data_IF_270680940855
#
_entry.id   IF_270680940855
#
_cell.length_a   1.000
_cell.length_b   1.000
_cell.length_c   1.000
_cell.angle_alpha   90.00
_cell.angle_beta   90.00
_cell.angle_gamma   90.00
#
_symmetry.space_group_name_H-M   'P 1'
#
loop_
_entity.id
_entity.type
_entity.pdbx_description
1 polymer ?
#
# COMPACT_ATOMS: atom_id res chain seq x y z
N UNK A 1 6.85 -8.75 -6.46
CA UNK A 1 6.08 -7.78 -6.10
C UNK A 1 6.31 -7.52 -4.56
N UNK A 2 7.23 -8.10 -3.80
CA UNK A 2 7.46 -8.03 -2.50
C UNK A 2 7.93 -6.88 -1.93
N UNK A 3 8.66 -6.15 -3.20
CA UNK A 3 9.05 -4.96 -2.39
C UNK A 3 8.18 -3.45 -3.33
N UNK A 4 7.36 -3.71 -3.61
CA UNK A 4 6.47 -2.70 -4.74
C UNK A 4 5.56 -2.06 -3.51
N UNK A 5 5.85 -0.79 -3.71
CA UNK A 5 4.34 0.12 -2.76
C UNK A 5 3.59 0.77 -3.40
N UNK A 6 2.40 0.41 -3.37
CA UNK A 6 1.26 1.56 -4.23
C UNK A 6 0.91 2.67 -3.49
N UNK A 7 1.05 3.92 -4.30
CA UNK A 7 1.44 5.07 -3.41
C UNK A 7 -0.25 5.36 -4.38
N UNK A 8 -1.44 6.30 -3.40
CA UNK A 8 -2.31 6.86 -3.91
C UNK A 8 -2.59 8.01 -3.66
N UNK A 9 -2.83 9.44 -4.80
CA UNK A 9 -3.31 10.39 -4.42
C UNK A 9 -4.37 10.70 -5.10
N UNK A 10 -5.56 10.15 -4.61
CA UNK A 10 -7.29 10.72 -5.45
C UNK A 10 -7.04 12.08 -5.10
N UNK A 11 -8.43 12.37 -6.46
CA UNK A 11 -9.16 13.92 -6.26
C UNK A 11 -9.04 14.14 -4.62
N UNK A 12 -9.27 15.27 -4.26
CA UNK A 12 -9.46 15.53 -2.62
C UNK A 12 -10.64 15.69 -2.56
N UNK A 13 -11.43 15.14 -1.24
CA UNK A 13 -12.84 14.61 -0.80
C UNK A 13 -13.07 16.23 -0.77
N UNK A 14 -14.66 16.76 -0.88
CA UNK A 14 -14.79 18.41 -1.08
C UNK A 14 -15.15 18.48 0.13
N UNK A 15 -14.25 19.89 0.32
CA UNK A 15 -14.72 20.73 1.49
C UNK A 15 -16.22 20.87 1.46
N UNK A 16 -16.60 20.89 2.74
CA UNK A 16 -18.13 21.44 3.20
C UNK A 16 -17.98 22.96 2.37
N UNK A 17 -19.03 23.54 1.17
CA UNK A 17 -18.80 25.18 1.00
C UNK A 17 -17.84 24.99 0.19
N UNK A 18 -17.37 24.37 -0.24
CA UNK A 18 -15.96 24.44 -1.58
C UNK A 18 -16.04 23.26 -2.46
N UNK A 19 -16.64 23.91 -3.58
CA UNK A 19 -16.51 23.21 -4.74
C UNK A 19 -15.46 22.87 -5.00
N UNK A 20 -14.88 21.90 -4.98
CA UNK A 20 -13.51 20.91 -5.25
C UNK A 20 -13.13 20.68 -7.05
N UNK A 21 -12.90 21.73 -7.55
CA UNK A 21 -12.64 22.24 -8.79
C UNK A 21 -11.74 21.20 -9.31
N UNK A 22 -11.55 19.78 -9.69
CA UNK A 22 -11.29 18.92 -9.96
C UNK A 22 -11.59 17.46 -10.63
N UNK A 23 -12.52 18.29 -11.86
CA UNK A 23 -12.82 17.12 -12.89
C UNK A 23 -11.48 17.06 -13.73
N UNK A 24 -10.83 16.33 -13.31
CA UNK A 24 -9.98 15.85 -14.38
C UNK A 24 -10.56 14.97 -15.54
N UNK A 25 -10.93 14.12 -15.87
CA UNK A 25 -11.84 13.87 -16.85
C UNK A 25 -13.43 13.34 -17.24
N UNK A 26 -14.20 14.57 -16.58
CA UNK A 26 -15.65 14.85 -17.04
C UNK A 26 -16.72 13.87 -15.93
N UNK A 27 -16.13 12.68 -15.09
CA UNK A 27 -16.32 12.53 -14.14
C UNK A 27 -15.97 12.58 -12.50
N UNK A 28 -17.05 12.80 -11.98
CA UNK A 28 -16.09 12.95 -10.53
C UNK A 28 -15.83 12.13 -9.90
N UNK A 29 -14.69 11.95 -9.07
CA UNK A 29 -14.38 11.47 -8.20
C UNK A 29 -14.70 11.13 -6.56
N UNK A 30 -15.80 10.44 -6.31
CA UNK A 30 -17.06 10.05 -5.78
C UNK A 30 -16.22 10.59 -4.22
N UNK A 31 -17.06 10.40 -3.21
CA UNK A 31 -16.92 9.41 -1.85
C UNK A 31 -17.09 7.96 -2.31
N UNK A 32 -17.90 7.85 -2.44
CA UNK A 32 -17.86 6.14 -3.20
C UNK A 32 -16.37 5.48 -3.68
N UNK A 33 -15.89 6.39 -4.40
CA UNK A 33 -15.00 6.29 -5.24
C UNK A 33 -13.94 5.83 -4.42
N UNK A 34 -13.99 6.62 -3.10
CA UNK A 34 -13.08 6.67 -1.94
C UNK A 34 -12.93 5.43 -1.23
N UNK A 35 -14.31 4.86 -1.29
CA UNK A 35 -14.48 3.79 -0.44
C UNK A 35 -13.65 2.55 -1.00
N UNK A 36 -14.41 2.27 -2.99
CA UNK A 36 -14.11 1.76 -3.38
C UNK A 36 -12.24 1.31 -3.57
N UNK A 37 -11.59 2.69 -3.59
CA UNK A 37 -10.15 2.62 -3.72
C UNK A 37 -9.64 2.23 -2.46
N UNK A 38 -10.39 2.12 -1.42
CA UNK A 38 -10.18 1.49 0.30
C UNK A 38 -10.49 -0.01 -0.29
N UNK A 39 -11.36 -0.51 -0.52
CA UNK A 39 -11.57 -1.96 -1.01
C UNK A 39 -10.62 -2.56 -1.43
N UNK A 40 -9.99 -1.95 -2.91
CA UNK A 40 -9.52 -2.29 -3.91
C UNK A 40 -7.93 -2.50 -3.10
N UNK A 41 -7.20 -1.45 -2.00
CA UNK A 41 -5.86 -1.30 -1.77
C UNK A 41 -5.74 -2.66 -0.59
N UNK A 42 -6.66 -3.37 0.18
CA UNK A 42 -7.08 -4.09 1.20
C UNK A 42 -7.29 -5.09 0.25
N UNK A 43 -7.67 -5.33 -0.77
CA UNK A 43 -7.69 -6.68 -1.45
C UNK A 43 -6.51 -6.66 -2.12
N UNK A 44 -5.86 -5.88 -2.85
CA UNK A 44 -4.59 -6.09 -3.60
C UNK A 44 -3.44 -6.88 -1.93
N UNK A 45 -3.46 -5.76 -1.11
CA UNK A 45 -2.72 -6.33 0.63
C UNK A 45 -2.70 -7.83 0.46
N UNK A 46 -4.10 -8.10 0.68
CA UNK A 46 -4.36 -9.75 0.64
C UNK A 46 -3.89 -10.58 -0.50
N UNK A 47 -4.16 -10.29 -1.71
CA UNK A 47 -3.42 -11.03 -2.83
C UNK A 47 -1.92 -11.31 -3.15
N UNK A 48 -1.57 -10.08 -2.63
CA UNK A 48 0.00 -9.85 -3.05
C UNK A 48 0.66 -9.60 -2.08
N UNK A 49 0.44 -9.47 -1.01
CA UNK A 49 1.24 -8.73 0.43
C UNK A 49 1.84 -7.30 0.19
N UNK A 50 1.02 -6.65 -0.65
CA UNK A 50 1.83 -5.26 -1.40
C UNK A 50 0.76 -4.23 -0.33
N UNK A 51 2.45 -3.33 0.53
CA UNK A 51 2.15 -2.07 1.23
C UNK A 51 1.08 -0.78 0.28
N UNK A 52 0.58 -0.19 0.86
CA UNK A 52 -0.27 0.93 0.46
C UNK A 52 -0.18 2.35 1.22
N UNK A 53 -0.13 3.10 0.81
CA UNK A 53 0.14 4.52 1.39
C UNK A 53 -1.19 5.54 0.56
N UNK A 54 -1.89 6.42 1.20
CA UNK A 54 -3.09 6.90 0.77
C UNK A 54 -2.26 9.03 1.18
N UNK A 55 -2.68 10.01 -0.02
CA UNK A 55 -2.73 11.07 0.66
C UNK A 55 -4.01 11.51 0.58
N UNK A 56 -4.27 12.39 1.48
CA UNK A 56 -5.78 13.53 1.09
C UNK A 56 -5.61 14.81 2.13
N UNK A 57 -6.55 15.31 2.00
CA UNK A 57 -6.95 16.65 3.28
C UNK A 57 -7.65 15.62 4.94
N UNK A 58 -7.15 16.75 5.62
CA UNK A 58 -7.17 16.14 6.86
C UNK A 58 -8.75 16.66 7.24
N UNK A 59 -9.88 15.46 7.15
CA UNK A 59 -11.01 16.34 7.64
C UNK A 59 -11.49 15.10 8.51
N UNK A 60 -12.86 14.87 8.93
CA UNK A 60 -13.14 13.74 9.28
C UNK A 60 -13.85 13.20 8.66
N UNK A 61 -14.48 13.47 7.33
CA UNK A 61 -14.98 12.24 6.32
C UNK A 61 -13.89 11.57 5.86
N UNK A 62 -12.50 11.90 5.34
CA UNK A 62 -11.05 11.05 5.11
C UNK A 62 -10.96 10.21 5.94
N UNK A 63 -10.71 10.93 7.28
CA UNK A 63 -10.33 9.58 8.71
C UNK A 63 -11.56 8.64 8.37
N UNK A 64 -13.01 9.02 8.40
CA UNK A 64 -13.66 7.62 8.44
C UNK A 64 -13.48 7.02 6.95
N UNK A 65 -13.48 7.55 6.30
CA UNK A 65 -13.50 6.60 4.96
C UNK A 65 -12.11 5.73 4.53
N UNK A 66 -10.96 6.26 5.35
CA UNK A 66 -9.54 5.69 5.31
C UNK A 66 -9.16 5.04 6.55
N UNK A 67 -10.27 5.00 7.46
CA UNK A 67 -9.87 4.37 9.00
C UNK A 67 -9.08 3.07 9.12
N UNK A 68 -8.96 2.36 7.83
CA UNK A 68 -8.75 0.71 7.84
C UNK A 68 -7.63 1.08 7.83
N UNK A 69 -6.74 2.65 7.70
CA UNK A 69 -5.17 2.30 7.51
C UNK A 69 -4.42 3.61 8.41
N UNK A 70 -3.54 2.93 9.21
CA UNK A 70 -2.69 4.13 10.22
C UNK A 70 -2.57 5.62 9.80
N UNK A 71 -3.24 6.53 9.99
CA UNK A 71 -3.44 7.92 9.85
C UNK A 71 -2.60 8.52 10.12
N UNK A 72 -1.77 9.45 9.74
CA UNK A 72 -0.69 10.19 10.05
C UNK A 72 -1.17 11.02 9.61
N UNK A 73 -1.24 12.52 10.56
CA UNK A 73 -1.16 13.96 10.46
C UNK A 73 -0.34 15.08 10.15
N UNK A 74 -0.16 15.70 9.53
CA UNK A 74 0.40 16.63 8.82
C UNK A 74 0.12 18.19 8.94
N UNK A 75 1.22 19.39 9.55
CA UNK A 75 0.24 20.57 9.62
C UNK A 75 1.27 21.25 8.40
N UNK A 76 0.57 21.20 7.04
CA UNK A 76 1.95 21.83 6.55
C UNK A 76 1.62 23.34 5.61
N UNK A 77 2.10 24.28 6.38
CA UNK A 77 2.33 25.73 5.59
C UNK A 77 1.72 25.84 4.07
N UNK A 78 0.70 25.73 3.61
CA UNK A 78 0.47 26.29 2.06
C UNK A 78 1.91 27.59 2.25
N UNK A 79 2.61 28.16 1.39
CA UNK A 79 3.01 29.08 0.94
C UNK A 79 2.49 30.03 -0.12
N UNK A 80 1.63 29.70 -0.98
CA UNK A 80 1.06 30.06 -1.91
C UNK A 80 -0.02 31.30 -1.52
N UNK A 81 0.71 32.42 -1.20
CA UNK A 81 -0.30 33.74 -1.36
C UNK A 81 0.62 34.73 -1.07
N UNK A 82 -0.19 35.46 -2.41
CA UNK A 82 0.62 36.66 -2.84
C UNK A 82 0.60 37.71 -1.57
N UNK A 83 0.13 37.74 -0.84
CA UNK A 83 0.46 38.36 0.04
C UNK A 83 0.18 37.67 1.63
N UNK A 84 0.98 38.80 2.45
CA UNK A 84 1.47 38.29 4.21
C UNK A 84 0.37 37.78 4.92
N UNK A 85 -1.48 38.17 4.44
CA UNK A 85 -2.28 37.81 5.27
C UNK A 85 -3.10 36.43 5.01
N UNK A 86 -2.14 35.81 3.76
CA UNK A 86 -2.79 34.14 2.91
C UNK A 86 -2.34 32.97 3.79
N UNK A 87 -1.16 33.32 4.72
CA UNK A 87 -0.64 31.75 5.36
C UNK A 87 -1.53 31.50 6.47
N UNK A 88 -2.49 30.52 5.27
CA UNK A 88 -3.45 29.34 5.93
C UNK A 88 -2.41 27.88 6.14
N UNK A 89 -2.32 27.70 7.19
CA UNK A 89 -1.97 26.11 7.03
C UNK A 89 -2.83 25.26 6.98
N UNK A 90 -3.22 24.37 6.55
CA UNK A 90 -3.40 23.26 5.93
C UNK A 90 -3.29 21.65 6.71
N UNK A 91 -4.17 21.38 7.07
CA UNK A 91 -3.61 19.93 7.98
C UNK A 91 -4.09 18.69 6.48
N UNK A 92 -3.50 17.89 6.86
CA UNK A 92 -3.47 16.83 5.67
C UNK A 92 -2.87 15.32 6.44
N UNK A 93 -3.37 14.17 5.94
CA UNK A 93 -3.16 13.26 6.55
C UNK A 93 -2.25 12.15 5.41
N UNK A 94 -1.74 10.96 5.84
CA UNK A 94 -0.82 10.12 4.94
C UNK A 94 -1.39 8.92 5.91
N UNK A 95 -2.47 8.14 5.30
CA UNK A 95 -2.99 6.60 5.62
C UNK A 95 -2.10 5.46 5.08
N UNK A 96 -1.31 4.92 5.99
CA UNK A 96 -0.63 3.57 5.70
C UNK A 96 -1.46 2.17 5.96
N UNK A 97 -1.36 1.36 5.11
CA UNK A 97 -1.71 0.08 4.73
C UNK A 97 -0.65 -0.60 5.00
N UNK A 98 -0.23 -1.57 6.09
CA UNK A 98 0.73 -2.09 6.29
C UNK A 98 1.12 -3.62 5.31
N UNK A 99 2.31 -4.03 5.14
CA UNK A 99 2.36 -5.30 4.22
C UNK A 99 1.45 -6.68 5.33
N UNK A 100 0.99 -6.93 4.63
CA UNK A 100 0.21 -8.67 5.13
C UNK A 100 1.84 -9.01 5.98
N UNK A 101 1.70 -9.40 7.23
CA UNK A 101 2.51 -10.52 8.24
C UNK A 101 2.73 -11.46 6.74
N UNK A 102 4.14 -11.54 6.77
CA UNK A 102 5.22 -12.80 5.78
C UNK A 102 4.49 -13.89 6.25
N UNK A 103 3.86 -14.56 5.91
CA UNK A 103 3.31 -16.05 5.99
C UNK A 103 5.12 -16.29 5.54
N UNK A 104 6.14 -17.26 6.61
CA UNK A 104 7.38 -17.15 6.28
C UNK A 104 7.00 -18.63 5.53
N UNK A 105 7.15 -18.08 4.50
CA UNK A 105 8.00 -19.42 3.45
C UNK A 105 8.62 -19.92 4.45
N UNK A 106 8.12 -20.96 4.87
CA UNK A 106 9.30 -22.20 5.09
C UNK A 106 10.42 -22.61 3.63
N UNK A 107 11.44 -22.61 3.83
CA UNK A 107 12.63 -22.25 2.83
C UNK A 107 12.34 -23.96 2.42
N UNK A 108 12.08 -24.30 1.34
CA UNK A 108 12.05 -25.76 0.73
C UNK A 108 13.46 -25.63 0.39
N UNK A 109 14.22 -24.84 -0.16
CA UNK A 109 15.09 -25.29 -0.76
C UNK A 109 16.50 -25.33 0.12
N UNK A 110 16.11 -25.55 1.24
CA UNK A 110 16.94 -26.20 2.25
C UNK A 110 16.84 -27.71 2.65
N UNK A 111 15.65 -28.02 2.70
CA UNK A 111 15.26 -29.53 3.03
C UNK A 111 15.94 -30.31 1.52
N UNK A 112 15.70 -29.84 0.64
CA UNK A 112 15.76 -30.33 -0.46
C UNK A 112 17.64 -31.04 -0.75
N UNK A 113 18.40 -30.00 -0.34
CA UNK A 113 19.74 -30.11 -0.25
C UNK A 113 19.93 -31.05 0.89
N UNK A 114 19.42 -31.41 1.59
CA UNK A 114 19.88 -31.90 2.74
C UNK A 114 18.94 -33.48 2.38
N UNK A 115 18.06 -33.75 1.65
CA UNK A 115 17.96 -35.03 0.82
C UNK A 115 18.51 -35.57 -0.10
N UNK A 116 19.16 -34.37 -1.35
CA UNK A 116 19.93 -35.05 -2.39
C UNK A 116 21.79 -35.32 -1.53
N UNK A 117 22.06 -34.76 -0.60
CA UNK A 117 23.21 -35.12 0.13
C UNK A 117 22.99 -36.31 1.14
N UNK A 118 22.12 -36.81 1.36
CA UNK A 118 21.86 -38.23 1.73
C UNK A 118 21.83 -39.01 1.38
N UNK A 119 21.50 -38.65 -0.43
CA UNK A 119 21.15 -39.74 -0.98
C UNK A 119 22.38 -40.46 -2.00
N UNK A 120 23.56 -39.69 -2.03
CA UNK A 120 24.59 -40.02 -3.09
C UNK A 120 25.43 -41.14 -1.94
N UNK A 121 24.93 -42.41 -1.65
CA UNK A 121 25.88 -42.77 -0.59
C UNK A 121 25.34 -44.40 -1.36
N UNK A 122 25.38 -44.46 -2.58
CA UNK A 122 25.12 -45.94 -3.25
C UNK A 122 26.01 -45.51 -4.32
N UNK A 123 27.24 -46.59 -4.18
CA UNK A 123 27.73 -47.09 -5.05
C UNK A 123 27.92 -48.17 -6.52
N UNK A 124 27.84 -47.91 -7.46
CA UNK A 124 27.20 -48.58 -8.53
C UNK A 124 28.80 -49.64 -8.73
N UNK A 125 28.63 -50.61 -8.71
CA UNK A 125 28.84 -52.07 -9.21
C UNK A 125 30.53 -52.59 -9.46
N UNK A 126 30.82 -53.47 -8.89
CA UNK A 126 32.30 -54.57 -9.44
C UNK A 126 32.45 -54.68 -10.71
N UNK A 127 33.50 -54.41 -11.41
CA UNK A 127 33.72 -55.12 -13.10
C UNK A 127 34.53 -56.32 -12.73
N UNK A 128 33.50 -57.54 -12.20
CA UNK A 128 34.58 -58.88 -12.52
C UNK A 128 33.29 -60.26 -12.56
N UNK A 129 32.92 -60.69 -13.35
CA UNK A 129 32.22 -62.14 -13.30
C UNK A 129 32.38 -62.46 -14.77
N UNK A 130 33.04 -63.02 -15.93
CA UNK A 130 33.14 -63.76 -16.96
C UNK A 130 32.86 -62.81 -18.12
#
# INVERSE_FOLDING_TARGET
LSDAVIYCDPPYLPLKDKDSFTHYNGKAFTREDHRLLVAHLIQANKLYGVRSVISNSDTEETRKIYSPFELHTLNVRRSVAASDKGRQSAKEVIGVYPSAPECKSEDVHDEWLKVVSSTEARQPVNPEVI
#
